data_IF_959155172004
#
_entry.id   IF_959155172004
#
_cell.length_a   1.000
_cell.length_b   1.000
_cell.length_c   1.000
_cell.angle_alpha   90.00
_cell.angle_beta   90.00
_cell.angle_gamma   90.00
#
_symmetry.space_group_name_H-M   'P 1'
#
loop_
_entity.id
_entity.type
_entity.pdbx_description
1 polymer ?
#
# COMPACT_ATOMS: atom_id res chain seq x y z
N UNK A 1 3.17 10.66 -7.03
CA UNK A 1 1.54 10.41 -7.35
C UNK A 1 0.95 10.49 -6.20
N UNK A 2 -0.53 11.05 -6.52
CA UNK A 2 -1.82 10.99 -5.43
C UNK A 2 -2.85 10.19 -5.59
N UNK A 3 -2.49 9.15 -4.56
CA UNK A 3 -3.99 7.95 -5.00
C UNK A 3 -5.02 8.71 -4.18
N UNK A 4 -6.50 8.84 -5.07
CA UNK A 4 -7.65 9.50 -4.48
C UNK A 4 -8.44 8.50 -3.88
N UNK A 5 -7.68 7.40 -2.62
CA UNK A 5 -8.04 6.73 -1.90
C UNK A 5 -7.04 6.94 -0.47
N UNK A 6 -6.72 7.99 -0.57
CA UNK A 6 -5.38 8.64 0.35
C UNK A 6 -6.00 9.33 1.31
N UNK A 7 -5.28 9.31 2.73
CA UNK A 7 -5.88 10.42 3.51
C UNK A 7 -4.83 11.00 4.15
N UNK A 8 -4.24 12.23 4.20
CA UNK A 8 -2.97 12.87 4.69
C UNK A 8 -3.56 13.40 6.16
N UNK A 9 -2.31 13.69 6.74
CA UNK A 9 -2.63 13.88 7.89
C UNK A 9 -1.26 15.29 8.71
N UNK A 10 -0.85 15.20 7.91
CA UNK A 10 0.61 16.16 7.84
C UNK A 10 1.55 16.29 6.42
N UNK A 11 2.69 16.82 6.72
CA UNK A 11 3.91 17.40 5.17
C UNK A 11 4.63 15.87 5.44
N UNK A 12 4.40 15.32 4.14
CA UNK A 12 5.44 14.29 3.45
C UNK A 12 7.00 14.72 3.08
N UNK A 13 6.97 15.88 3.00
CA UNK A 13 8.75 16.12 3.80
C UNK A 13 9.13 16.75 4.59
N UNK A 14 8.14 16.61 5.44
CA UNK A 14 9.21 15.91 7.63
C UNK A 14 9.76 14.88 7.78
N UNK A 15 8.67 13.65 6.27
CA UNK A 15 9.04 12.36 6.43
C UNK A 15 10.84 12.18 5.76
N UNK A 16 11.03 12.72 5.35
CA UNK A 16 12.45 12.63 4.82
C UNK A 16 13.51 13.37 4.95
N UNK A 17 14.30 12.96 5.53
CA UNK A 17 15.56 13.10 5.98
C UNK A 17 16.46 13.91 4.75
N UNK A 18 16.68 14.96 4.38
CA UNK A 18 17.58 15.21 2.81
C UNK A 18 19.07 14.89 3.59
N UNK A 19 19.94 14.70 4.37
CA UNK A 19 21.34 14.58 4.49
C UNK A 19 21.32 12.97 4.37
N UNK A 20 20.15 12.08 4.82
CA UNK A 20 20.09 10.58 4.58
C UNK A 20 19.86 10.35 2.78
N UNK A 21 20.06 11.12 2.12
CA UNK A 21 19.50 10.94 0.56
C UNK A 21 21.12 11.28 -0.17
N UNK A 22 21.98 11.32 0.18
CA UNK A 22 23.67 10.84 0.11
C UNK A 22 23.33 9.61 -0.03
N UNK A 23 23.06 8.67 0.78
CA UNK A 23 23.37 7.14 0.75
C UNK A 23 22.29 6.62 0.31
N UNK A 24 20.83 7.52 0.44
CA UNK A 24 19.46 6.29 -0.01
C UNK A 24 19.04 7.47 -0.91
N UNK A 25 19.15 6.96 -2.26
CA UNK A 25 18.49 8.07 -3.67
C UNK A 25 17.05 7.67 -3.94
N UNK A 26 16.44 6.59 -3.43
CA UNK A 26 14.96 6.13 -3.63
C UNK A 26 14.68 5.81 -1.89
N UNK A 27 13.45 6.30 -2.00
CA UNK A 27 12.88 5.37 -0.59
C UNK A 27 11.43 5.53 -1.25
N UNK A 28 10.71 4.33 -0.63
CA UNK A 28 9.55 3.36 -0.90
C UNK A 28 8.73 3.35 0.27
N UNK A 29 7.89 3.38 0.07
CA UNK A 29 6.77 3.05 1.85
C UNK A 29 6.87 1.43 1.56
N UNK A 30 6.24 0.64 2.37
CA UNK A 30 5.86 -1.00 2.82
C UNK A 30 4.58 -1.41 2.67
N UNK A 31 5.16 -2.71 2.55
CA UNK A 31 3.44 -3.60 2.58
C UNK A 31 3.25 -3.70 3.34
N UNK A 32 4.35 -4.00 4.52
CA UNK A 32 3.87 -3.86 6.10
C UNK A 32 4.91 -3.61 7.02
N UNK A 33 5.17 -4.04 8.02
CA UNK A 33 6.22 -3.27 9.26
C UNK A 33 7.43 -4.39 9.29
N UNK A 34 6.71 -5.52 9.27
CA UNK A 34 7.99 -6.59 9.94
C UNK A 34 8.36 -7.92 8.74
N UNK A 35 9.30 -8.63 8.56
CA UNK A 35 9.10 -9.81 8.07
C UNK A 35 9.77 -9.29 6.13
N UNK A 36 9.40 -10.47 5.66
CA UNK A 36 9.29 -10.10 3.85
C UNK A 36 8.31 -9.14 3.44
N UNK A 37 7.37 -8.73 4.25
CA UNK A 37 6.42 -7.70 3.76
C UNK A 37 7.17 -6.44 4.36
N UNK A 38 8.03 -6.40 5.12
CA UNK A 38 8.86 -5.18 5.40
C UNK A 38 9.76 -4.90 5.02
N UNK A 39 9.94 -5.53 3.95
CA UNK A 39 10.73 -5.25 2.63
C UNK A 39 10.39 -5.02 1.83
N UNK A 40 9.06 -5.80 0.86
CA UNK A 40 8.33 -5.63 -0.29
C UNK A 40 7.95 -4.24 0.05
N UNK A 41 7.71 -3.50 -1.15
CA UNK A 41 7.27 -2.34 -2.12
C UNK A 41 5.56 -2.23 -1.98
N UNK A 42 4.80 -1.34 -0.97
CA UNK A 42 3.45 -1.19 -1.24
C UNK A 42 3.24 -0.49 -2.86
N UNK A 43 4.26 0.86 -3.33
CA UNK A 43 4.48 1.52 -4.43
C UNK A 43 3.60 2.74 -4.47
N UNK A 44 2.08 2.79 -3.34
CA UNK A 44 1.53 4.30 -2.91
C UNK A 44 2.92 5.35 -2.93
N UNK A 45 3.93 5.34 -2.68
CA UNK A 45 4.50 6.29 -1.86
C UNK A 45 5.60 6.25 -2.49
N UNK A 46 6.31 7.06 -2.90
CA UNK A 46 8.00 7.01 -2.99
C UNK A 46 8.48 8.78 -3.26
N UNK A 47 9.89 8.65 -2.65
CA UNK A 47 10.51 9.82 -2.91
C UNK A 47 11.61 9.60 -3.90
N UNK A 48 11.89 10.37 -5.06
CA UNK A 48 13.21 9.85 -5.74
C UNK A 48 13.74 11.00 -6.28
N UNK A 49 15.30 11.05 -6.32
CA UNK A 49 15.90 12.75 -6.71
C UNK A 49 15.75 12.53 -8.35
N UNK A 50 16.23 13.58 -8.82
CA UNK A 50 15.98 13.43 -10.38
C UNK A 50 17.29 13.36 -10.66
N UNK A 51 17.92 11.91 -10.59
CA UNK A 51 19.39 11.56 -11.54
C UNK A 51 18.89 10.54 -12.21
N UNK A 52 20.66 10.88 -13.13
CA UNK A 52 20.34 9.71 -14.12
C UNK A 52 20.14 7.91 -14.15
N UNK A 53 21.50 7.43 -13.22
CA UNK A 53 20.40 6.27 -12.37
C UNK A 53 19.24 5.99 -11.93
N UNK A 54 18.38 7.03 -11.36
CA UNK A 54 16.97 7.02 -10.95
C UNK A 54 16.03 6.74 -12.07
N UNK A 55 16.10 7.60 -14.19
CA UNK A 55 15.57 7.36 -14.44
C UNK A 55 16.12 5.85 -15.24
N UNK A 56 17.42 5.45 -14.94
CA UNK A 56 17.38 4.47 -15.44
C UNK A 56 16.90 3.10 -14.83
N UNK A 57 16.55 3.22 -13.35
CA UNK A 57 15.69 2.39 -12.94
C UNK A 57 14.14 2.15 -13.32
N UNK A 58 13.47 3.56 -13.50
CA UNK A 58 12.32 3.46 -13.92
C UNK A 58 12.08 3.13 -15.23
N UNK A 59 12.72 3.45 -15.91
CA UNK A 59 13.07 3.03 -17.47
C UNK A 59 13.07 1.66 -17.79
N UNK A 60 13.80 0.80 -16.88
CA UNK A 60 14.04 -0.67 -16.93
C UNK A 60 12.31 -1.16 -16.72
N UNK A 61 11.68 -0.54 -15.53
CA UNK A 61 10.55 -0.95 -14.86
C UNK A 61 9.51 -0.74 -15.91
N UNK A 62 9.27 0.29 -16.85
CA UNK A 62 8.81 0.50 -17.84
C UNK A 62 8.95 -0.51 -18.98
N UNK A 63 10.02 -1.12 -19.15
CA UNK A 63 10.91 -1.92 -20.07
C UNK A 63 9.63 -3.59 -20.05
N UNK A 64 10.31 -3.74 -18.68
CA UNK A 64 9.24 -5.15 -18.25
C UNK A 64 8.32 -4.95 -18.13
N UNK A 65 7.14 -4.10 -17.51
CA UNK A 65 5.64 -3.93 -17.58
C UNK A 65 5.12 -4.32 -19.10
N UNK A 66 6.22 -3.90 -20.03
CA UNK A 66 5.55 -3.91 -21.41
C UNK A 66 5.33 -5.53 -21.96
N UNK A 67 6.68 -6.38 -21.53
CA UNK A 67 6.61 -7.63 -21.41
C UNK A 67 6.52 -8.21 -20.62
N UNK A 68 6.02 -8.48 -19.47
CA UNK A 68 5.67 -9.11 -18.42
C UNK A 68 4.19 -8.86 -17.32
N UNK A 69 3.58 -9.88 -17.50
CA UNK A 69 2.50 -9.82 -16.30
C UNK A 69 2.77 -9.50 -14.84
N UNK A 70 3.37 -8.89 -14.63
CA UNK A 70 3.59 -8.34 -13.20
C UNK A 70 3.71 -7.14 -13.01
N UNK A 71 3.51 -6.98 -11.63
CA UNK A 71 2.91 -5.29 -11.00
C UNK A 71 4.39 -4.24 -10.55
N UNK A 72 3.99 -2.95 -10.96
CA UNK A 72 5.57 -2.30 -10.66
C UNK A 72 6.46 -1.94 -9.50
N UNK A 73 5.47 -1.94 -8.17
CA UNK A 73 5.80 -2.03 -6.67
C UNK A 73 6.59 -3.46 -6.83
N UNK A 74 6.55 -4.78 -7.59
CA UNK A 74 6.96 -5.52 -7.51
C UNK A 74 8.59 -6.02 -7.91
N UNK A 75 8.53 -5.16 -9.37
CA UNK A 75 9.60 -5.00 -10.12
C UNK A 75 10.61 -3.71 -9.47
N UNK A 76 10.27 -2.35 -8.60
CA UNK A 76 10.53 -1.92 -8.49
C UNK A 76 11.29 -2.57 -6.94
N UNK A 77 11.19 -3.15 -6.29
CA UNK A 77 11.30 -4.26 -4.63
C UNK A 77 12.49 -5.35 -5.53
N UNK A 78 12.44 -5.85 -6.58
CA UNK A 78 13.54 -6.60 -6.98
C UNK A 78 14.63 -6.01 -7.68
N UNK A 79 14.55 -4.94 -8.47
CA UNK A 79 15.53 -3.52 -8.31
C UNK A 79 16.22 -3.06 -7.49
N UNK A 80 15.54 -2.55 -6.43
CA UNK A 80 16.01 -2.01 -5.11
C UNK A 80 16.90 -3.05 -4.28
N UNK A 81 16.71 -4.31 -4.12
CA UNK A 81 17.40 -5.37 -3.33
C UNK A 81 18.63 -5.87 -4.12
N UNK A 82 18.67 -5.83 -5.80
CA UNK A 82 19.95 -5.79 -6.27
C UNK A 82 20.53 -4.53 -6.86
N UNK A 83 20.59 -3.93 -5.93
CA UNK A 83 20.92 -2.05 -6.38
C UNK A 83 21.02 -1.81 -7.74
N UNK A 84 20.45 -2.45 -8.38
CA UNK A 84 19.70 -1.86 -9.89
C UNK A 84 20.94 -0.92 -10.15
N UNK A 85 21.89 -0.35 -11.27
CA UNK A 85 22.27 0.60 -11.56
C UNK A 85 23.36 1.62 -10.42
N UNK A 86 23.13 0.54 -9.55
CA UNK A 86 24.08 1.23 -8.40
C UNK A 86 23.01 2.33 -7.56
N UNK A 87 21.70 1.88 -7.66
CA UNK A 87 20.54 2.89 -6.89
C UNK A 87 20.51 2.10 -5.64
N UNK A 88 20.67 2.70 -4.42
CA UNK A 88 20.25 2.54 -2.89
C UNK A 88 18.88 2.78 -2.60
N UNK A 89 18.28 1.48 -2.21
CA UNK A 89 16.51 1.89 -1.80
C UNK A 89 16.43 2.43 -0.59
N UNK A 90 15.72 2.61 0.71
CA UNK A 90 15.01 2.90 1.49
C UNK A 90 14.14 3.19 2.24
N UNK A 91 13.42 2.63 3.09
CA UNK A 91 11.66 2.78 3.61
C UNK A 91 11.22 3.72 4.31
N UNK A 92 10.46 4.33 3.70
CA UNK A 92 9.56 5.27 5.07
C UNK A 92 9.23 4.46 6.25
N UNK A 93 9.18 4.82 7.19
CA UNK A 93 8.38 4.13 8.41
C UNK A 93 7.74 3.64 8.32
N UNK A 94 7.22 2.70 8.02
CA UNK A 94 5.80 2.00 8.23
C UNK A 94 4.52 2.30 9.47
N UNK A 95 5.04 2.76 9.77
CA UNK A 95 4.23 3.98 11.30
C UNK A 95 3.75 5.08 11.12
N UNK A 96 4.48 5.66 9.82
CA UNK A 96 4.11 6.85 8.93
C UNK A 96 3.34 6.87 7.95
N UNK A 97 3.37 5.66 6.92
CA UNK A 97 2.71 5.57 6.00
C UNK A 97 2.56 4.51 5.85
N UNK A 98 0.68 4.30 5.81
CA UNK A 98 0.16 2.96 6.31
C UNK A 98 -0.19 2.69 4.81
N UNK A 99 -0.78 1.32 4.68
CA UNK A 99 -1.79 0.54 3.41
C UNK A 99 -2.72 0.14 3.90
N UNK A 100 -3.57 -0.67 3.29
CA UNK A 100 -4.62 -1.42 3.40
C UNK A 100 -5.04 -2.65 4.42
N UNK A 101 -3.50 -2.67 4.60
CA UNK A 101 -3.02 -4.20 5.92
C UNK A 101 -3.34 -3.63 7.30
N UNK A 102 -3.56 -2.36 7.00
CA UNK A 102 -2.90 -1.49 8.85
C UNK A 102 -3.88 -1.63 9.75
N UNK A 103 -4.12 -2.27 10.35
CA UNK A 103 -5.22 -2.35 11.36
C UNK A 103 -4.59 -1.70 12.38
N UNK A 104 -5.88 -0.26 13.03
CA UNK A 104 -5.22 0.89 14.12
C UNK A 104 -5.53 -0.29 15.40
N UNK A 105 -4.30 -0.12 16.23
CA UNK A 105 -4.16 -0.96 17.75
C UNK A 105 -5.52 0.03 18.34
N UNK A 106 -5.46 -0.68 19.42
CA UNK A 106 -7.29 -0.19 20.34
C UNK A 106 -6.24 0.73 21.23
N UNK A 107 -4.99 0.65 21.67
CA UNK A 107 -3.98 1.35 22.52
C UNK A 107 -3.41 2.89 21.64
N UNK A 108 -3.62 2.96 20.67
CA UNK A 108 -3.51 4.10 19.86
C UNK A 108 -4.11 5.17 19.79
N UNK A 109 -3.36 6.39 20.35
CA UNK A 109 -4.34 7.83 20.95
C UNK A 109 -4.36 8.02 19.00
N UNK A 110 -4.91 9.11 19.00
CA UNK A 110 -5.01 9.93 17.80
C UNK A 110 -4.35 10.85 17.26
N UNK A 111 -3.42 11.05 18.34
CA UNK A 111 -2.07 11.96 18.04
C UNK A 111 -0.72 11.05 17.37
N UNK A 112 -1.15 9.82 17.35
CA UNK A 112 -0.48 8.67 17.18
C UNK A 112 -0.44 8.24 15.85
N UNK A 113 -1.64 8.05 15.20
CA UNK A 113 -2.26 8.04 13.61
C UNK A 113 -0.96 8.42 12.84
N UNK A 114 -0.98 7.20 11.90
CA UNK A 114 0.30 7.77 10.84
C UNK A 114 -0.37 8.94 10.10
N UNK A 115 1.03 9.18 9.07
CA UNK A 115 0.66 10.87 8.49
C UNK A 115 -0.14 10.28 7.15
N UNK A 116 0.27 9.31 6.70
CA UNK A 116 -0.55 9.07 5.17
C UNK A 116 -0.84 7.54 5.53
N UNK A 117 -2.59 7.57 5.28
CA UNK A 117 -3.20 6.42 5.41
C UNK A 117 -3.51 6.06 3.71
N UNK A 118 -3.30 4.87 2.98
CA UNK A 118 -3.34 4.73 1.79
C UNK A 118 -5.28 3.17 1.91
N UNK A 119 -6.08 3.19 1.74
CA UNK A 119 -7.09 2.77 1.79
C UNK A 119 -7.22 1.92 0.09
N UNK A 120 -6.04 1.44 -0.37
CA UNK A 120 -6.43 0.50 -1.54
C UNK A 120 -7.29 -0.79 -1.07
N UNK A 121 -7.93 -1.23 -1.73
CA UNK A 121 -8.73 -2.47 -1.78
C UNK A 121 -7.65 -3.94 -0.92
N UNK A 122 -8.63 -4.33 0.24
CA UNK A 122 -7.28 -5.26 0.88
C UNK A 122 -8.18 -5.79 1.83
N UNK A 123 -8.00 -7.05 2.19
CA UNK A 123 -8.66 -8.33 3.17
C UNK A 123 -9.88 -7.82 3.78
N UNK A 124 -10.71 -8.32 3.48
CA UNK A 124 -12.34 -8.82 3.78
C UNK A 124 -13.64 -7.94 3.32
N UNK A 125 -14.60 -8.23 3.89
CA UNK A 125 -16.29 -7.74 3.51
C UNK A 125 -16.24 -6.11 4.53
N UNK A 126 -15.21 -5.41 4.55
CA UNK A 126 -15.23 -4.20 5.45
C UNK A 126 -14.91 -3.33 3.94
N UNK A 127 -15.64 -2.32 3.38
CA UNK A 127 -15.75 -1.59 2.59
C UNK A 127 -14.88 -0.36 3.20
N UNK A 128 -14.11 0.03 1.77
CA UNK A 128 -13.16 1.35 2.05
C UNK A 128 -13.72 2.66 3.44
N UNK A 129 -15.07 3.12 3.04
CA UNK A 129 -15.90 3.88 3.33
C UNK A 129 -15.80 3.65 4.77
N UNK A 130 -16.06 2.17 5.46
CA UNK A 130 -15.89 1.45 6.65
C UNK A 130 -15.14 1.78 7.58
N UNK A 131 -13.29 1.19 6.68
CA UNK A 131 -12.20 1.97 7.55
C UNK A 131 -12.02 3.25 7.69
N UNK A 132 -12.52 3.74 6.71
CA UNK A 132 -12.59 5.71 7.17
C UNK A 132 -13.29 6.09 8.16
N UNK A 133 -14.63 5.60 8.50
CA UNK A 133 -15.73 5.75 9.32
C UNK A 133 -14.36 5.40 10.40
N UNK A 134 -14.20 4.01 10.76
CA UNK A 134 -12.91 3.74 12.04
C UNK A 134 -12.39 4.73 12.51
N UNK A 135 -11.20 5.32 11.43
CA UNK A 135 -10.25 6.27 11.34
C UNK A 135 -11.40 7.57 12.36
N UNK A 136 -12.31 7.81 12.17
CA UNK A 136 -12.87 9.07 12.46
C UNK A 136 -13.53 9.98 11.26
N UNK A 137 -13.17 9.39 10.11
CA UNK A 137 -13.44 10.43 8.69
C UNK A 137 -15.53 10.26 9.34
N UNK A 138 -15.91 11.54 9.09
CA UNK A 138 -17.16 12.18 8.98
C UNK A 138 -17.63 11.97 7.55
N UNK A 139 -18.72 11.35 6.67
CA UNK A 139 -19.19 11.36 5.74
C UNK A 139 -20.72 12.36 5.61
N UNK A 140 -20.67 13.04 4.53
CA UNK A 140 -21.93 14.25 4.52
C UNK A 140 -22.90 13.25 4.37
N UNK A 141 -23.91 13.60 4.92
CA UNK A 141 -25.41 12.63 4.72
C UNK A 141 -26.47 13.67 3.53
N UNK A 142 -26.01 13.03 2.39
CA UNK A 142 -27.10 13.99 1.17
C UNK A 142 -28.30 14.10 1.07
N UNK A 143 -29.00 13.20 2.03
CA UNK A 143 -30.24 12.98 2.63
C UNK A 143 -30.92 13.81 3.05
N UNK A 144 -29.85 14.53 3.66
CA UNK A 144 -29.74 16.30 4.64
C UNK A 144 -30.17 17.14 3.65
N UNK A 145 -29.57 17.33 2.57
CA UNK A 145 -29.51 18.29 1.47
C UNK A 145 -31.24 18.65 0.71
N UNK A 146 -31.07 20.09 1.74
CA UNK A 146 -32.34 20.65 0.80
C UNK A 146 -32.01 21.61 -0.64
N UNK A 147 -32.59 21.11 -1.31
CA UNK A 147 -31.64 22.21 -2.39
C UNK A 147 -32.62 23.39 -2.42
N UNK A 148 -33.54 23.62 -1.45
CA UNK A 148 -34.12 24.73 -1.35
C UNK A 148 -34.04 25.98 -0.05
N UNK A 149 -33.04 25.27 0.90
CA UNK A 149 -32.89 26.00 2.34
C UNK A 149 -31.30 25.62 2.32
N UNK A 150 -30.97 27.06 2.68
CA UNK A 150 -28.99 27.21 2.74
C UNK A 150 -29.06 26.69 3.68
N UNK A 151 -29.44 25.39 4.18
CA UNK A 151 -28.67 24.84 5.73
C UNK A 151 -27.82 24.16 5.71
N UNK A 152 -26.67 23.87 6.66
CA UNK A 152 -25.50 23.08 6.61
C UNK A 152 -25.75 21.73 6.82
N UNK A 153 -25.38 20.82 5.33
CA UNK A 153 -25.48 19.58 5.10
C UNK A 153 -24.85 18.23 6.46
N UNK A 154 -25.91 17.74 6.89
CA UNK A 154 -25.34 17.09 8.10
C UNK A 154 -24.16 16.34 7.98
N UNK A 155 -23.41 15.49 8.95
CA UNK A 155 -22.55 14.12 8.61
C UNK A 155 -23.42 13.46 8.92
N UNK A 156 -23.18 11.69 8.65
CA UNK A 156 -23.66 10.68 9.09
C UNK A 156 -23.25 10.32 10.52
N UNK A 157 -24.28 10.66 11.41
CA UNK A 157 -24.13 10.17 13.31
C UNK A 157 -24.09 9.08 13.71
N UNK A 158 -24.55 8.11 12.55
CA UNK A 158 -24.33 6.42 12.78
C UNK A 158 -23.38 6.23 11.77
N UNK A 159 -23.26 4.74 11.80
CA UNK A 159 -22.80 3.69 10.69
C UNK A 159 -23.69 4.09 9.46
N UNK A 160 -23.06 3.99 8.86
CA UNK A 160 -24.24 3.72 7.50
C UNK A 160 -24.92 2.27 7.17
N UNK A 161 -25.97 2.19 7.39
CA UNK A 161 -26.57 1.01 6.90
C UNK A 161 -25.86 0.67 5.78
N UNK A 162 -25.11 -0.54 5.71
CA UNK A 162 -24.45 -1.53 4.26
C UNK A 162 -25.60 -1.39 3.28
N UNK A 163 -26.33 -0.84 2.90
CA UNK A 163 -27.49 -0.30 1.95
C UNK A 163 -28.21 0.47 1.29
N UNK A 164 -27.18 1.79 1.40
CA UNK A 164 -27.86 2.95 0.96
C UNK A 164 -26.67 3.67 0.05
N UNK A 165 -25.64 2.92 -0.59
CA UNK A 165 -24.70 2.64 -1.55
C UNK A 165 -25.85 1.59 -2.64
N UNK A 166 -26.15 2.27 -3.65
CA UNK A 166 -26.76 1.38 -4.54
C UNK A 166 -25.61 0.78 -5.19
N UNK A 167 -25.89 -0.78 -5.31
CA UNK A 167 -24.98 -1.83 -5.94
C UNK A 167 -24.16 -1.32 -7.16
N UNK A 168 -23.00 -1.53 -6.53
CA UNK A 168 -21.94 -1.98 -7.01
C UNK A 168 -21.33 -2.18 -6.08
N UNK A 169 -21.62 -3.35 -4.90
CA UNK A 169 -20.71 -4.35 -4.57
C UNK A 169 -19.91 -5.47 -5.34
N UNK A 170 -18.29 -4.50 -5.21
CA UNK A 170 -17.37 -5.68 -5.67
C UNK A 170 -17.53 -6.69 -4.15
N UNK A 171 -18.86 -7.38 -4.23
CA UNK A 171 -18.50 -8.80 -3.45
C UNK A 171 -17.40 -9.21 -4.14
N UNK A 172 -16.12 -9.24 -3.42
CA UNK A 172 -15.60 -9.75 -3.77
C UNK A 172 -15.96 -11.99 -4.13
N UNK A 173 -15.76 -12.26 -5.27
CA UNK A 173 -16.12 -13.29 -6.00
C UNK A 173 -15.56 -14.72 -5.13
N UNK A 174 -16.04 -16.02 -4.57
CA UNK A 174 -15.82 -16.78 -4.15
C UNK A 174 -14.34 -17.22 -4.05
N UNK A 175 -14.43 -17.05 -5.63
CA UNK A 175 -12.14 -17.30 -6.35
C UNK A 175 -11.75 -15.88 -6.13
N UNK A 176 -12.09 -14.75 -5.94
CA UNK A 176 -11.15 -13.86 -5.31
C UNK A 176 -10.65 -14.60 -3.79
N UNK A 177 -11.83 -14.76 -2.99
CA UNK A 177 -11.66 -15.27 -1.71
C UNK A 177 -10.08 -15.82 -1.28
N UNK A 178 -10.85 -17.56 -2.18
CA UNK A 178 -9.91 -18.33 -2.74
C UNK A 178 -8.25 -18.19 -2.68
N UNK A 179 -8.46 -16.96 -4.00
CA UNK A 179 -7.27 -16.57 -4.11
C UNK A 179 -6.13 -15.63 -3.09
N UNK A 180 -7.13 -15.29 -2.40
CA UNK A 180 -6.32 -14.30 -1.37
C UNK A 180 -5.91 -15.13 -0.32
N UNK A 181 -6.40 -16.59 0.04
CA UNK A 181 -6.52 -17.23 0.99
C UNK A 181 -5.22 -18.10 0.59
N UNK A 182 -4.75 -18.57 -0.63
CA UNK A 182 -3.69 -19.25 -1.18
C UNK A 182 -2.23 -18.01 -1.34
N UNK A 183 -2.42 -16.66 -1.72
CA UNK A 183 -1.72 -16.15 -0.91
C UNK A 183 -1.25 -15.70 0.21
N UNK A 184 -1.78 -15.93 1.29
CA UNK A 184 -1.74 -15.64 2.43
C UNK A 184 -0.94 -17.29 2.81
N UNK A 185 -1.51 -17.79 2.40
CA UNK A 185 -0.65 -19.49 2.88
C UNK A 185 0.79 -19.40 2.36
N UNK A 186 0.92 -18.74 0.88
CA UNK A 186 2.39 -18.57 0.58
C UNK A 186 3.45 -17.86 1.16
N UNK A 187 2.48 -16.40 1.57
CA UNK A 187 3.31 -15.80 1.91
C UNK A 187 3.77 -16.01 3.45
N UNK A 188 2.66 -16.67 4.01
CA UNK A 188 3.01 -17.43 5.17
C UNK A 188 3.95 -18.84 5.42
N UNK A 189 4.05 -19.06 4.56
CA UNK A 189 5.12 -20.29 3.91
C UNK A 189 6.66 -20.07 3.65
N UNK A 190 6.26 -19.04 3.06
CA UNK A 190 7.55 -18.13 2.46
C UNK A 190 8.29 -17.43 3.84
N UNK A 191 7.60 -16.47 4.91
CA UNK A 191 8.05 -15.85 5.60
C UNK A 191 9.02 -16.93 6.65
N UNK A 192 8.32 -18.11 6.84
CA UNK A 192 8.82 -19.04 7.37
C UNK A 192 9.75 -20.21 7.28
N UNK A 193 10.12 -20.27 5.92
CA UNK A 193 11.15 -20.74 5.08
C UNK A 193 12.34 -19.54 5.23
N UNK A 194 12.42 -18.64 4.90
CA UNK A 194 13.29 -17.43 4.56
C UNK A 194 13.56 -16.69 6.17
N UNK A 195 13.12 -17.66 7.79
CA UNK A 195 13.59 -16.92 8.97
C UNK A 195 14.41 -18.04 9.34
N UNK A 196 14.71 -19.14 8.31
CA UNK A 196 14.95 -20.81 8.53
C UNK A 196 16.19 -20.61 7.96
N UNK A 197 16.83 -19.64 6.62
CA UNK A 197 17.49 -20.05 5.66
C UNK A 197 18.08 -18.56 5.44
N UNK A 198 19.39 -18.41 5.21
CA UNK A 198 20.29 -17.46 5.13
C UNK A 198 20.14 -17.20 3.73
N UNK A 199 19.95 -16.19 3.42
CA UNK A 199 20.11 -15.85 1.64
C UNK A 199 19.12 -15.52 0.62
N UNK A 200 18.17 -16.59 1.35
CA UNK A 200 16.54 -17.16 0.54
C UNK A 200 15.72 -15.93 0.36
N UNK A 201 15.98 -14.89 0.98
CA UNK A 201 15.35 -13.31 1.12
C UNK A 201 15.75 -13.16 -0.28
N UNK A 202 16.59 -12.96 -1.10
CA UNK A 202 17.34 -12.44 -1.82
C UNK A 202 16.78 -13.02 -2.94
N UNK A 203 16.22 -14.49 -2.64
CA UNK A 203 15.76 -15.72 -3.95
C UNK A 203 14.25 -15.07 -4.17
N UNK A 204 13.74 -15.11 -2.78
CA UNK A 204 12.53 -15.12 -2.93
C UNK A 204 12.22 -13.37 -3.21
N UNK A 205 12.38 -12.40 -2.93
CA UNK A 205 12.27 -10.79 -3.19
C UNK A 205 12.59 -10.67 -4.71
N UNK A 206 13.49 -11.41 -5.34
CA UNK A 206 14.00 -10.78 -6.69
C UNK A 206 13.43 -11.87 -7.72
N UNK A 207 12.81 -12.72 -7.96
CA UNK A 207 12.77 -13.70 -8.45
C UNK A 207 11.22 -14.50 -8.43
N UNK A 208 11.03 -14.71 -6.96
CA UNK A 208 9.69 -15.35 -6.83
C UNK A 208 8.91 -14.61 -6.75
N UNK A 209 8.27 -13.81 -6.07
CA UNK A 209 7.78 -12.31 -5.36
C UNK A 209 7.46 -11.74 -6.58
N UNK A 210 8.51 -10.96 -7.51
CA UNK A 210 8.06 -10.28 -8.68
C UNK A 210 7.77 -10.90 -10.24
N UNK A 211 7.20 -12.07 -10.11
CA UNK A 211 6.79 -12.78 -11.22
C UNK A 211 5.68 -13.34 -10.62
N UNK A 212 5.26 -13.20 -9.16
CA UNK A 212 4.23 -13.71 -9.00
C UNK A 212 3.02 -13.98 -9.30
N UNK A 213 2.27 -12.98 -10.01
CA UNK A 213 0.91 -12.86 -10.50
C UNK A 213 1.07 -13.84 -12.24
N UNK A 214 2.27 -13.53 -12.52
CA UNK A 214 2.97 -14.10 -13.86
C UNK A 214 2.82 -15.68 -13.69
N UNK A 215 3.66 -16.11 -12.91
CA UNK A 215 3.26 -17.62 -12.07
C UNK A 215 1.65 -18.45 -11.99
N UNK A 216 1.22 -17.51 -11.71
CA UNK A 216 -0.23 -17.90 -11.21
C UNK A 216 -1.12 -17.77 -12.32
N UNK A 217 -0.98 -16.91 -13.25
CA UNK A 217 -1.88 -16.84 -14.49
C UNK A 217 -1.10 -18.17 -16.08
N UNK A 218 -0.09 -18.43 -15.77
CA UNK A 218 -0.05 -19.51 -16.57
C UNK A 218 0.35 -20.62 -15.80
#
# INVERSE_FOLDING_TARGET
MIQADTIWRGNLFDLVNKKNLTETNLIFDSEGQNGLLGKMIAGGYFYVNGTEKNEKFFKEIGEKLLNYYVTDNNLMGKQCIQNFAGNKCGKFPYSKIVNWRWKRPESLNSSDLPILFQFDGGDGAESKLQAMKRLGAAFLDFDTLDPNIPQPIKCYQKPMKAGILTETRYFESTETQKANLIIQFFHSFFETLNATVPGLEYLILSKIFPFWAYYLII
#
